data_IF_381313657538
#
_entry.id   IF_381313657538
#
_cell.length_a   1.000
_cell.length_b   1.000
_cell.length_c   1.000
_cell.angle_alpha   90.00
_cell.angle_beta   90.00
_cell.angle_gamma   90.00
#
_symmetry.space_group_name_H-M   'P 1'
#
loop_
_entity.id
_entity.type
_entity.pdbx_description
1 polymer ?
#
# COMPACT_ATOMS: atom_id res chain seq x y z
N UNK A 1 7.74 -3.86 -46.58
CA UNK A 1 6.54 -4.82 -46.20
C UNK A 1 5.97 -4.81 -44.82
N UNK A 2 4.65 -4.64 -45.30
CA UNK A 2 4.23 -4.33 -43.53
C UNK A 2 3.68 -5.92 -43.43
N UNK A 3 4.28 -6.19 -42.13
CA UNK A 3 3.73 -6.80 -40.97
C UNK A 3 2.18 -6.97 -40.62
N UNK A 4 1.53 -8.33 -41.37
CA UNK A 4 0.29 -8.21 -41.03
C UNK A 4 -0.16 -7.73 -38.84
N UNK A 5 -1.05 -7.14 -39.02
CA UNK A 5 -1.54 -7.31 -37.93
C UNK A 5 -2.67 -8.28 -37.34
N UNK A 6 -2.32 -8.83 -36.66
CA UNK A 6 -3.12 -10.20 -36.39
C UNK A 6 -4.14 -9.23 -35.50
N UNK A 7 -5.59 -9.79 -36.35
CA UNK A 7 -6.88 -9.33 -35.39
C UNK A 7 -7.29 -9.78 -34.26
N UNK A 8 -6.54 -9.05 -33.17
CA UNK A 8 -6.93 -9.13 -31.63
C UNK A 8 -8.02 -8.64 -31.31
N UNK A 9 -9.11 -9.10 -31.28
CA UNK A 9 -10.10 -9.27 -31.04
C UNK A 9 -10.85 -8.93 -29.36
N UNK A 10 -11.15 -7.57 -29.22
CA UNK A 10 -11.37 -6.97 -28.05
C UNK A 10 -11.57 -7.55 -26.70
N UNK A 11 -10.74 -7.96 -25.50
CA UNK A 11 -11.02 -8.86 -24.60
C UNK A 11 -12.69 -9.37 -24.15
N UNK A 12 -13.52 -7.94 -24.36
CA UNK A 12 -14.79 -8.59 -23.99
C UNK A 12 -15.64 -9.24 -25.22
N UNK A 13 -15.16 -9.42 -25.74
CA UNK A 13 -16.29 -10.36 -27.48
C UNK A 13 -15.37 -12.11 -26.93
N UNK A 14 -14.10 -12.08 -26.30
CA UNK A 14 -13.72 -13.15 -26.50
C UNK A 14 -14.18 -13.79 -25.36
N UNK A 15 -14.69 -12.97 -23.98
CA UNK A 15 -15.40 -13.30 -22.50
C UNK A 15 -16.77 -13.83 -23.21
N UNK A 16 -17.70 -12.93 -23.45
CA UNK A 16 -18.93 -12.97 -24.54
C UNK A 16 -18.79 -14.39 -25.44
N UNK A 17 -18.03 -15.02 -25.83
CA UNK A 17 -17.86 -16.23 -26.99
C UNK A 17 -17.85 -16.90 -26.24
N UNK A 18 -16.83 -16.96 -25.32
CA UNK A 18 -16.77 -18.51 -24.31
C UNK A 18 -17.58 -18.54 -23.33
N UNK A 19 -18.00 -17.11 -22.40
CA UNK A 19 -19.54 -17.72 -21.91
C UNK A 19 -20.57 -17.84 -22.86
N UNK A 20 -21.13 -17.75 -24.03
CA UNK A 20 -21.84 -18.65 -25.01
C UNK A 20 -21.62 -19.65 -25.19
N UNK A 21 -20.54 -20.40 -25.84
CA UNK A 21 -19.88 -21.85 -25.66
C UNK A 21 -20.52 -22.42 -24.45
N UNK A 22 -20.07 -21.87 -23.02
CA UNK A 22 -20.23 -22.53 -21.98
C UNK A 22 -22.05 -23.09 -21.99
N UNK A 23 -22.94 -21.79 -22.20
CA UNK A 23 -24.26 -21.67 -22.19
C UNK A 23 -24.75 -22.56 -23.06
N UNK A 24 -24.29 -22.97 -24.28
CA UNK A 24 -24.54 -23.39 -25.28
C UNK A 24 -24.49 -24.75 -25.27
N UNK A 25 -23.18 -25.44 -24.45
CA UNK A 25 -22.56 -26.71 -23.98
C UNK A 25 -24.09 -26.82 -22.94
N UNK A 26 -24.03 -26.34 -22.11
CA UNK A 26 -25.14 -26.63 -20.85
C UNK A 26 -26.63 -26.66 -21.35
N UNK A 27 -26.91 -26.11 -22.81
CA UNK A 27 -28.19 -26.40 -22.90
C UNK A 27 -28.11 -27.22 -23.78
N UNK A 28 -27.00 -27.91 -24.17
CA UNK A 28 -27.19 -29.07 -25.27
C UNK A 28 -27.10 -30.25 -24.18
N UNK A 29 -26.33 -30.17 -23.44
CA UNK A 29 -26.48 -31.38 -22.40
C UNK A 29 -27.71 -31.35 -21.78
N UNK A 30 -28.51 -30.74 -21.36
CA UNK A 30 -30.04 -30.66 -20.63
C UNK A 30 -30.75 -30.59 -22.11
N UNK A 31 -31.10 -30.32 -22.93
CA UNK A 31 -31.81 -30.66 -24.10
C UNK A 31 -31.52 -32.14 -24.82
N UNK A 32 -30.60 -32.77 -24.08
CA UNK A 32 -30.22 -34.20 -24.75
C UNK A 32 -29.95 -34.17 -25.99
N UNK A 33 -29.37 -33.38 -26.72
CA UNK A 33 -28.90 -32.99 -28.33
C UNK A 33 -27.65 -34.13 -28.16
N UNK A 34 -27.11 -34.64 -29.40
CA UNK A 34 -26.06 -35.02 -29.23
C UNK A 34 -24.86 -34.70 -29.48
N UNK A 35 -23.81 -34.81 -28.43
CA UNK A 35 -22.70 -33.99 -28.12
C UNK A 35 -21.52 -34.49 -28.60
N UNK A 36 -20.95 -34.25 -29.39
CA UNK A 36 -19.71 -34.53 -30.25
C UNK A 36 -18.67 -36.11 -28.85
N UNK A 37 -18.69 -37.09 -29.96
CA UNK A 37 -18.12 -38.45 -29.16
C UNK A 37 -16.98 -37.95 -28.34
N UNK A 38 -16.08 -36.88 -28.91
CA UNK A 38 -15.07 -36.82 -28.44
C UNK A 38 -15.00 -36.15 -27.18
N UNK A 39 -15.77 -35.13 -26.86
CA UNK A 39 -16.42 -34.68 -25.77
C UNK A 39 -16.85 -35.60 -24.67
N UNK A 40 -17.66 -36.63 -25.22
CA UNK A 40 -18.46 -37.43 -24.17
C UNK A 40 -17.20 -38.69 -23.68
N UNK A 41 -16.45 -39.24 -24.54
CA UNK A 41 -15.10 -39.58 -24.54
C UNK A 41 -14.23 -39.34 -22.60
N UNK A 42 -14.37 -37.77 -23.32
CA UNK A 42 -12.96 -37.42 -21.97
C UNK A 42 -14.21 -37.33 -20.74
N UNK A 43 -15.37 -37.72 -20.82
CA UNK A 43 -16.39 -37.86 -19.70
C UNK A 43 -17.47 -38.85 -19.67
N UNK A 44 -16.60 -40.02 -19.81
CA UNK A 44 -17.51 -40.83 -20.51
C UNK A 44 -17.73 -41.96 -18.49
N UNK A 45 -18.42 -41.33 -18.01
CA UNK A 45 -18.94 -41.89 -16.75
C UNK A 45 -19.92 -43.04 -17.14
N UNK A 46 -19.64 -44.12 -17.08
CA UNK A 46 -20.26 -45.92 -17.29
C UNK A 46 -20.80 -45.30 -15.70
N UNK A 47 -22.50 -45.35 -15.59
CA UNK A 47 -23.10 -46.13 -14.51
C UNK A 47 -23.35 -44.90 -13.65
N UNK A 48 -24.98 -45.12 -13.69
CA UNK A 48 -25.99 -44.29 -12.75
C UNK A 48 -26.31 -42.63 -13.26
N UNK A 49 -27.09 -42.28 -12.97
CA UNK A 49 -28.01 -40.94 -13.45
C UNK A 49 -27.32 -39.70 -12.41
N UNK A 50 -26.65 -40.15 -10.99
CA UNK A 50 -26.07 -39.35 -10.31
C UNK A 50 -24.90 -39.36 -10.20
N UNK A 51 -24.27 -39.49 -10.89
CA UNK A 51 -23.01 -39.90 -11.49
C UNK A 51 -22.32 -38.53 -12.15
N UNK A 52 -23.25 -38.21 -13.47
CA UNK A 52 -23.35 -37.76 -14.45
C UNK A 52 -23.86 -36.42 -13.99
N UNK A 53 -24.69 -36.50 -13.43
CA UNK A 53 -25.19 -34.51 -12.17
C UNK A 53 -23.75 -34.58 -11.37
N UNK A 54 -23.06 -35.06 -10.70
CA UNK A 54 -21.83 -35.14 -9.99
C UNK A 54 -20.98 -34.55 -11.23
N UNK A 55 -20.51 -34.83 -12.04
CA UNK A 55 -19.54 -34.23 -13.08
C UNK A 55 -19.72 -33.21 -13.41
N UNK A 56 -20.91 -32.74 -14.01
CA UNK A 56 -21.59 -31.46 -14.52
C UNK A 56 -21.60 -30.61 -13.21
N UNK A 57 -21.99 -31.24 -12.12
CA UNK A 57 -21.68 -29.57 -10.71
C UNK A 57 -20.48 -29.48 -10.72
N UNK A 58 -19.26 -30.47 -10.64
CA UNK A 58 -17.90 -30.06 -10.88
C UNK A 58 -17.35 -29.72 -11.56
N UNK A 59 -17.77 -29.66 -13.20
CA UNK A 59 -17.41 -28.69 -14.22
C UNK A 59 -17.97 -27.21 -13.79
N UNK A 60 -19.48 -27.02 -13.67
CA UNK A 60 -19.50 -26.00 -13.29
C UNK A 60 -18.86 -25.70 -12.33
N UNK A 61 -18.71 -25.90 -10.62
CA UNK A 61 -17.60 -25.43 -9.99
C UNK A 61 -16.53 -24.67 -9.92
N UNK A 62 -15.63 -25.30 -11.51
CA UNK A 62 -14.48 -24.70 -12.17
C UNK A 62 -14.76 -24.22 -12.90
N UNK A 63 -15.67 -24.14 -13.40
CA UNK A 63 -15.72 -22.57 -14.47
C UNK A 63 -16.17 -21.67 -13.38
N UNK A 64 -17.35 -21.84 -12.68
CA UNK A 64 -17.04 -20.53 -11.34
C UNK A 64 -16.70 -19.78 -11.14
N UNK A 65 -15.37 -21.45 -10.46
CA UNK A 65 -14.32 -20.58 -9.98
C UNK A 65 -13.53 -19.75 -10.79
N UNK A 66 -13.24 -20.97 -11.94
CA UNK A 66 -12.22 -20.04 -13.17
C UNK A 66 -12.53 -18.41 -13.76
N UNK A 67 -14.38 -18.05 -13.12
CA UNK A 67 -14.74 -16.97 -13.66
C UNK A 67 -14.05 -15.95 -12.26
N UNK A 68 -14.83 -16.57 -11.71
CA UNK A 68 -14.46 -15.93 -10.20
C UNK A 68 -13.30 -14.82 -9.67
N UNK A 69 -11.82 -16.01 -10.01
CA UNK A 69 -10.45 -15.84 -10.06
C UNK A 69 -10.64 -14.66 -10.91
N UNK A 70 -10.86 -14.77 -12.56
CA UNK A 70 -11.18 -13.92 -13.69
C UNK A 70 -11.38 -12.81 -13.13
N UNK A 71 -12.53 -12.58 -12.62
CA UNK A 71 -13.09 -11.11 -12.36
C UNK A 71 -12.76 -10.42 -10.85
N UNK A 72 -12.02 -11.13 -10.10
CA UNK A 72 -11.24 -10.44 -8.99
C UNK A 72 -10.11 -10.23 -9.72
N UNK A 73 -8.80 -11.10 -10.77
CA UNK A 73 -7.96 -10.34 -11.06
C UNK A 73 -8.63 -9.25 -12.27
N UNK A 74 -9.32 -8.82 -12.99
CA UNK A 74 -9.69 -8.12 -13.66
C UNK A 74 -9.92 -6.47 -12.91
N UNK A 75 -10.59 -6.73 -11.45
CA UNK A 75 -10.73 -5.85 -10.47
C UNK A 75 -9.80 -5.42 -10.71
N UNK A 76 -8.69 -6.20 -9.82
CA UNK A 76 -7.63 -5.66 -9.24
C UNK A 76 -6.53 -4.83 -10.15
N UNK A 77 -6.47 -5.15 -11.55
CA UNK A 77 -5.91 -4.56 -12.85
C UNK A 77 -6.02 -3.04 -12.67
N UNK A 78 -7.67 -3.19 -13.29
CA UNK A 78 -8.90 -1.70 -13.48
C UNK A 78 -8.39 -0.78 -11.99
N UNK A 79 -8.43 -1.52 -10.94
CA UNK A 79 -8.05 -0.65 -9.71
C UNK A 79 -6.49 -0.32 -9.84
N UNK A 80 -5.71 -1.14 -10.14
CA UNK A 80 -4.64 -0.17 -10.28
C UNK A 80 -3.68 0.90 -11.30
N UNK A 81 -4.89 0.50 -12.58
CA UNK A 81 -5.15 1.58 -13.49
C UNK A 81 -5.36 2.74 -13.07
N UNK A 82 -6.34 2.66 -12.52
CA UNK A 82 -6.92 3.95 -12.01
C UNK A 82 -6.27 4.33 -10.95
N UNK A 83 -5.73 3.53 -10.32
CA UNK A 83 -4.73 4.39 -8.92
C UNK A 83 -3.43 4.71 -9.79
N UNK A 84 -3.05 4.67 -10.86
CA UNK A 84 -1.59 5.01 -11.67
C UNK A 84 -2.41 6.27 -11.94
N UNK A 85 -3.53 6.44 -12.33
CA UNK A 85 -4.20 7.68 -13.49
C UNK A 85 -4.31 8.54 -12.72
N UNK A 86 -4.74 8.50 -11.07
CA UNK A 86 -4.93 9.51 -10.17
C UNK A 86 -3.50 9.54 -9.37
N UNK A 87 -2.86 8.96 -9.36
CA UNK A 87 -1.35 9.27 -8.89
C UNK A 87 -0.62 10.15 -9.88
N UNK A 88 -1.10 9.89 -10.94
CA UNK A 88 -0.59 11.17 -12.19
C UNK A 88 -1.05 12.52 -12.00
N UNK A 89 -2.41 12.25 -12.11
CA UNK A 89 -3.37 13.68 -11.88
C UNK A 89 -2.19 14.44 -11.15
N UNK A 90 -2.56 13.58 -9.74
CA UNK A 90 -1.61 14.61 -8.52
C UNK A 90 -0.37 15.34 -8.56
N UNK A 91 0.40 14.20 -9.34
CA UNK A 91 1.47 14.64 -9.66
C UNK A 91 1.85 15.70 -10.65
N UNK A 92 0.95 15.49 -11.65
CA UNK A 92 0.92 16.64 -12.19
C UNK A 92 0.46 18.18 -12.26
N UNK A 93 -0.53 18.01 -10.87
CA UNK A 93 -1.02 19.03 -10.09
C UNK A 93 -0.04 19.81 -9.49
N UNK A 94 0.57 19.23 -8.51
CA UNK A 94 1.87 19.40 -7.64
C UNK A 94 2.79 20.09 -8.64
N UNK A 95 3.47 19.58 -9.87
CA UNK A 95 4.37 19.88 -10.80
C UNK A 95 4.13 21.46 -11.16
N UNK A 96 3.17 21.43 -12.20
CA UNK A 96 2.30 23.11 -12.48
C UNK A 96 2.19 24.22 -11.78
N UNK A 97 1.98 23.77 -10.48
CA UNK A 97 1.92 24.90 -9.04
C UNK A 97 3.29 24.91 -8.88
N UNK A 98 4.31 24.41 -8.81
CA UNK A 98 6.06 24.75 -9.16
C UNK A 98 5.86 24.36 -8.03
N UNK A 99 5.56 23.45 -6.99
CA UNK A 99 6.10 22.79 -6.20
C UNK A 99 7.01 22.23 -5.63
N UNK A 100 7.75 21.39 -6.35
CA UNK A 100 9.49 20.86 -7.22
C UNK A 100 10.44 21.31 -6.36
N UNK A 101 10.21 22.80 -6.27
CA UNK A 101 11.25 23.64 -6.25
C UNK A 101 11.56 23.99 -4.55
N UNK A 102 10.26 24.03 -4.14
CA UNK A 102 10.24 23.80 -2.55
C UNK A 102 10.98 22.10 -2.01
N UNK A 103 11.08 21.82 -2.28
CA UNK A 103 11.89 20.24 -1.83
C UNK A 103 13.42 19.95 -2.43
N UNK A 104 13.64 20.63 -3.53
CA UNK A 104 14.75 20.53 -3.50
C UNK A 104 15.99 21.09 -2.78
N UNK A 105 16.82 19.98 -2.66
CA UNK A 105 18.21 20.11 -1.26
C UNK A 105 17.76 20.18 -0.43
N UNK A 106 16.43 20.02 0.23
CA UNK A 106 16.52 19.74 1.80
C UNK A 106 15.44 18.27 2.23
N UNK A 107 15.53 18.21 3.37
CA UNK A 107 14.76 17.23 4.11
C UNK A 107 13.09 17.52 3.89
N UNK A 108 12.56 16.49 3.07
CA UNK A 108 10.78 16.73 2.71
C UNK A 108 10.27 15.71 3.80
N UNK A 109 9.37 16.45 4.59
CA UNK A 109 8.83 16.23 5.73
C UNK A 109 7.30 15.31 4.84
N UNK A 110 7.22 14.13 4.70
CA UNK A 110 5.34 13.14 4.86
C UNK A 110 5.00 13.36 5.61
N UNK A 111 3.58 14.07 5.42
CA UNK A 111 2.77 13.35 6.03
C UNK A 111 1.36 12.91 5.42
N UNK A 112 0.99 11.69 5.56
CA UNK A 112 -0.25 11.37 4.77
C UNK A 112 -1.22 11.89 5.84
N UNK A 113 -2.08 12.34 5.37
CA UNK A 113 -3.63 12.76 6.11
C UNK A 113 -5.06 12.08 5.63
N UNK A 114 -6.49 11.58 6.10
CA UNK A 114 -7.35 11.39 6.17
C UNK A 114 -8.50 11.48 7.00
N UNK A 115 -9.21 12.83 6.70
CA UNK A 115 -10.40 13.57 7.98
C UNK A 115 -8.94 13.38 9.27
N UNK A 116 -8.50 14.22 9.26
CA UNK A 116 -7.31 14.69 10.40
C UNK A 116 -7.52 16.11 10.40
N UNK A 117 -8.40 16.85 10.38
CA UNK A 117 -8.85 18.48 10.27
C UNK A 117 -8.49 18.81 12.00
N UNK A 118 -8.65 18.38 12.62
CA UNK A 118 -8.33 18.45 13.88
C UNK A 118 -7.05 18.23 15.06
N UNK A 119 -6.00 17.65 13.94
CA UNK A 119 -4.77 17.35 14.32
C UNK A 119 -3.93 17.85 13.49
N UNK A 120 -4.37 17.82 12.52
CA UNK A 120 -2.92 18.56 10.92
C UNK A 120 -1.98 19.62 11.61
N UNK A 121 -2.94 20.51 11.90
CA UNK A 121 -2.84 21.82 12.02
C UNK A 121 -1.63 21.71 13.28
N UNK A 122 -1.90 21.10 14.76
CA UNK A 122 -0.77 20.76 15.61
C UNK A 122 0.09 20.46 15.17
N UNK A 123 0.05 19.49 14.36
CA UNK A 123 1.10 18.46 13.80
C UNK A 123 2.01 19.32 13.58
N UNK A 124 1.95 20.01 12.37
CA UNK A 124 2.56 21.23 11.02
C UNK A 124 3.16 21.98 12.33
N UNK A 125 2.35 22.79 13.07
CA UNK A 125 3.07 23.74 13.24
C UNK A 125 4.46 23.20 14.85
N UNK A 126 4.54 22.13 14.98
CA UNK A 126 5.75 21.71 15.71
C UNK A 126 6.36 21.25 15.00
N UNK A 127 6.17 21.25 13.46
CA UNK A 127 7.20 20.57 12.63
C UNK A 127 8.68 21.62 12.51
N UNK A 128 9.81 20.96 12.49
CA UNK A 128 10.87 21.81 12.62
C UNK A 128 11.21 22.83 11.25
N UNK A 129 11.87 23.75 11.18
CA UNK A 129 11.84 24.68 9.63
C UNK A 129 13.36 23.90 9.36
N UNK A 130 14.15 23.63 10.43
CA UNK A 130 15.63 23.13 9.94
C UNK A 130 15.51 21.62 11.16
N UNK A 131 16.31 20.82 10.20
CA UNK A 131 16.85 19.62 11.22
C UNK A 131 18.48 19.07 10.86
N UNK A 132 18.92 19.20 11.40
CA UNK A 132 20.41 18.72 11.88
C UNK A 132 21.28 19.48 10.94
N UNK A 133 20.85 21.45 10.78
CA UNK A 133 21.50 21.88 9.45
C UNK A 133 20.81 21.91 8.30
N UNK A 134 20.04 21.47 7.71
CA UNK A 134 19.69 20.83 6.54
C UNK A 134 17.76 21.87 6.87
N UNK A 135 17.33 22.89 5.83
CA UNK A 135 16.28 22.70 5.75
C UNK A 135 14.98 22.00 5.66
N UNK A 136 13.99 22.06 5.99
CA UNK A 136 13.00 21.38 5.95
C UNK A 136 11.79 21.85 4.72
N UNK A 137 10.93 21.19 4.29
CA UNK A 137 9.76 21.16 3.61
C UNK A 137 8.45 20.40 3.91
N UNK A 138 7.67 20.91 3.89
CA UNK A 138 6.37 19.42 4.86
C UNK A 138 5.48 19.93 3.26
N UNK A 139 5.14 18.52 2.81
CA UNK A 139 4.30 17.71 2.08
C UNK A 139 3.18 16.99 2.96
N UNK A 140 1.84 17.36 2.65
CA UNK A 140 0.72 16.55 3.26
C UNK A 140 0.45 16.11 2.00
N UNK A 141 0.17 14.66 2.23
CA UNK A 141 -0.78 14.08 1.03
C UNK A 141 -2.26 13.50 1.40
N UNK A 142 -3.61 14.62 1.15
CA UNK A 142 -4.75 14.33 1.48
C UNK A 142 -5.40 13.24 0.96
N UNK A 143 -5.65 12.27 1.77
CA UNK A 143 -6.15 11.04 0.89
C UNK A 143 -7.69 11.00 0.74
N UNK A 144 -8.03 12.07 0.36
CA UNK A 144 -9.66 12.44 -0.07
C UNK A 144 -10.28 12.51 1.11
N UNK A 145 -9.77 13.71 2.07
CA UNK A 145 -10.73 13.55 3.27
C UNK A 145 -11.98 14.31 2.87
N UNK A 146 -12.97 14.74 3.65
CA UNK A 146 -14.19 15.64 3.82
C UNK A 146 -14.41 16.61 4.69
N UNK A 147 -13.43 16.47 5.48
CA UNK A 147 -13.54 17.11 6.60
C UNK A 147 -12.65 19.16 6.93
N UNK A 148 -12.23 19.27 5.62
CA UNK A 148 -11.18 20.35 5.44
C UNK A 148 -9.92 20.14 5.75
N UNK A 149 -9.45 18.66 6.14
CA UNK A 149 -7.82 18.58 6.29
C UNK A 149 -7.38 19.25 5.40
N UNK A 150 -7.03 19.69 3.80
CA UNK A 150 -6.76 19.96 3.26
C UNK A 150 -6.39 21.51 2.98
N UNK A 151 -7.90 21.88 3.42
CA UNK A 151 -7.48 23.50 3.53
C UNK A 151 -6.75 24.12 5.46
N UNK A 152 -6.61 23.16 6.14
CA UNK A 152 -6.50 23.49 7.63
C UNK A 152 -4.69 23.27 6.90
N UNK A 153 -4.34 22.70 6.20
CA UNK A 153 -2.59 21.95 6.09
C UNK A 153 -2.27 22.89 5.23
N UNK A 154 -3.14 23.79 4.39
CA UNK A 154 -2.49 24.69 3.63
C UNK A 154 -2.38 26.11 4.47
N UNK A 155 -3.37 26.16 5.60
CA UNK A 155 -3.29 26.98 6.08
C UNK A 155 -2.20 27.51 7.28
N UNK A 156 -1.68 25.90 7.31
CA UNK A 156 -0.21 26.08 8.39
C UNK A 156 0.97 25.85 7.35
N UNK A 157 0.92 26.49 6.14
CA UNK A 157 2.23 26.35 5.68
C UNK A 157 2.56 25.16 4.82
N UNK A 158 1.96 23.88 5.18
CA UNK A 158 2.20 22.75 3.88
C UNK A 158 1.96 23.26 2.52
N UNK A 159 2.62 22.30 1.84
CA UNK A 159 2.41 21.68 0.42
C UNK A 159 1.54 20.97 0.67
N UNK A 160 0.24 20.73 -0.70
CA UNK A 160 -0.41 19.51 -0.63
C UNK A 160 -0.55 19.16 -1.68
N UNK A 161 -0.88 17.90 -1.69
CA UNK A 161 -1.41 17.57 -2.72
C UNK A 161 -2.13 16.02 -2.38
N UNK A 162 -3.53 16.30 -2.98
CA UNK A 162 -4.76 15.54 -2.83
C UNK A 162 -5.14 14.41 -3.89
N UNK A 163 -5.62 13.47 -3.04
CA UNK A 163 -6.39 12.42 -4.04
C UNK A 163 -8.06 12.90 -4.40
N UNK A 164 -8.37 12.18 -5.40
CA UNK A 164 -9.78 12.71 -5.18
C UNK A 164 -10.93 11.71 -4.60
N UNK A 165 -10.26 10.43 -4.32
CA UNK A 165 -10.58 9.40 -3.06
C UNK A 165 -10.18 8.71 -2.36
N UNK A 166 -10.36 8.14 -1.10
CA UNK A 166 -9.34 7.61 -0.69
C UNK A 166 -9.63 6.12 -0.81
N UNK A 167 -7.94 6.36 -0.91
CA UNK A 167 -7.03 5.01 -1.70
C UNK A 167 -6.26 4.39 -0.38
N UNK A 168 -5.69 4.86 1.33
CA UNK A 168 -5.43 4.29 2.01
C UNK A 168 -4.37 4.84 2.27
N UNK A 169 -3.74 4.96 3.45
CA UNK A 169 -2.29 5.38 3.72
C UNK A 169 -1.07 4.72 3.37
N UNK A 170 -1.37 3.68 2.38
CA UNK A 170 -0.09 3.09 1.25
C UNK A 170 -0.25 3.94 -0.17
N UNK A 171 -1.27 4.64 -0.54
CA UNK A 171 -1.16 4.78 -1.47
C UNK A 171 -0.62 6.32 -1.63
N UNK A 172 -1.61 6.78 -0.40
CA UNK A 172 -0.84 8.34 -0.06
C UNK A 172 0.65 8.87 0.13
N UNK A 173 1.20 7.71 0.95
CA UNK A 173 3.30 7.69 1.08
C UNK A 173 3.24 7.58 -0.45
N UNK A 174 2.95 6.13 -1.34
CA UNK A 174 3.79 6.35 -2.55
C UNK A 174 3.73 7.08 -3.17
N UNK A 175 2.74 8.05 -3.13
CA UNK A 175 2.20 9.07 -4.09
C UNK A 175 3.67 10.38 -3.62
N UNK A 176 3.52 10.73 -1.88
CA UNK A 176 4.22 11.60 -1.31
C UNK A 176 5.96 10.93 -1.25
N UNK A 177 6.55 9.89 -1.61
CA UNK A 177 7.54 9.50 -2.09
C UNK A 177 7.92 9.59 -3.28
N UNK A 178 6.90 9.71 -4.13
CA UNK A 178 7.25 9.70 -5.67
C UNK A 178 7.11 11.02 -5.63
N UNK A 179 6.57 12.21 -5.17
CA UNK A 179 6.62 14.07 -5.27
C UNK A 179 8.42 14.31 -5.10
N UNK A 180 8.42 13.81 -4.21
CA UNK A 180 9.49 14.01 -3.31
C UNK A 180 10.46 13.44 -3.43
N UNK A 181 10.60 12.08 -3.79
CA UNK A 181 11.91 11.85 -4.94
C UNK A 181 12.17 12.82 -6.23
N UNK A 182 11.09 12.91 -6.68
CA UNK A 182 11.16 13.55 -8.37
C UNK A 182 11.53 15.10 -8.45
N UNK A 183 11.32 15.23 -6.75
CA UNK A 183 11.76 17.16 -5.98
C UNK A 183 13.10 17.08 -6.12
N UNK A 184 14.29 15.86 -5.91
CA UNK A 184 15.57 15.96 -5.42
C UNK A 184 15.25 16.19 -4.28
N UNK A 185 14.17 16.26 -3.26
CA UNK A 185 14.37 16.03 -1.83
C UNK A 185 15.69 14.97 -1.39
N UNK A 186 16.58 15.56 -0.46
CA UNK A 186 18.15 14.92 0.25
C UNK A 186 17.47 13.60 0.84
N UNK A 187 16.56 13.79 1.59
CA UNK A 187 16.12 12.70 2.81
C UNK A 187 14.36 13.17 2.84
N UNK A 188 13.81 12.02 2.81
CA UNK A 188 12.33 12.12 3.09
C UNK A 188 12.11 11.94 4.87
N UNK A 189 11.34 12.54 5.40
CA UNK A 189 11.24 11.71 6.51
C UNK A 189 9.35 12.05 6.74
N UNK A 190 8.91 10.57 7.37
CA UNK A 190 7.48 10.50 6.90
C UNK A 190 6.99 10.18 8.78
N UNK A 191 5.90 10.92 9.16
CA UNK A 191 5.08 11.58 10.32
C UNK A 191 4.20 11.29 10.24
N UNK A 192 3.30 10.75 10.98
CA UNK A 192 1.84 10.91 10.99
C UNK A 192 0.83 11.86 11.19
N UNK A 193 -0.23 12.48 10.59
CA UNK A 193 -1.03 13.67 10.94
C UNK A 193 -1.69 13.47 12.58
N UNK A 194 -1.25 12.48 13.14
CA UNK A 194 -2.39 12.30 13.95
C UNK A 194 -1.82 12.71 15.70
N UNK A 195 -0.45 13.01 15.24
CA UNK A 195 0.45 13.57 16.56
C UNK A 195 0.62 12.72 17.01
N UNK A 196 0.75 11.47 17.14
CA UNK A 196 1.56 10.23 17.91
C UNK A 196 2.82 10.08 18.29
N UNK A 197 3.38 10.89 16.77
CA UNK A 197 4.84 10.87 16.99
C UNK A 197 5.09 12.02 17.28
N UNK A 198 6.56 12.57 17.70
CA UNK A 198 7.32 13.58 18.33
C UNK A 198 7.82 14.47 17.31
N UNK A 199 7.88 15.17 16.82
CA UNK A 199 8.39 16.06 15.79
C UNK A 199 9.74 16.14 16.30
N UNK A 200 9.97 16.56 17.77
CA UNK A 200 11.32 16.75 18.44
C UNK A 200 12.29 15.24 18.20
N UNK A 201 12.20 14.76 18.13
CA UNK A 201 12.96 13.47 17.28
C UNK A 201 12.97 13.23 15.90
N UNK A 202 13.19 13.97 15.29
CA UNK A 202 13.24 13.81 14.11
C UNK A 202 14.91 13.86 13.48
N UNK A 203 15.59 14.64 14.46
CA UNK A 203 16.89 14.34 14.84
C UNK A 203 17.73 13.43 14.46
N UNK A 204 16.99 12.76 15.75
CA UNK A 204 17.32 10.82 15.87
C UNK A 204 17.08 10.22 14.77
N UNK A 205 16.12 10.40 13.76
CA UNK A 205 16.19 9.67 12.42
C UNK A 205 16.75 10.22 11.36
N UNK A 206 16.65 11.47 11.46
CA UNK A 206 17.76 12.05 10.20
C UNK A 206 19.31 12.02 10.20
N UNK A 207 19.71 12.45 11.45
CA UNK A 207 21.49 12.29 11.44
C UNK A 207 22.10 10.72 11.00
N UNK A 208 21.75 9.91 11.38
CA UNK A 208 22.09 8.58 10.62
C UNK A 208 22.39 8.50 9.29
N UNK A 209 21.60 9.19 8.98
CA UNK A 209 21.08 8.87 7.14
C UNK A 209 22.00 10.26 6.71
N UNK A 210 22.25 11.42 7.32
CA UNK A 210 22.21 12.30 6.50
C UNK A 210 24.23 12.34 6.66
N UNK A 211 24.74 11.99 8.07
CA UNK A 211 25.68 11.18 8.22
C UNK A 211 26.39 10.05 7.08
N UNK A 212 25.25 9.45 6.36
CA UNK A 212 25.38 8.50 5.62
C UNK A 212 25.76 7.21 6.39
N UNK A 213 25.48 6.78 7.38
CA UNK A 213 25.79 6.07 8.01
C UNK A 213 24.93 4.34 7.61
N UNK A 214 23.72 4.95 7.49
CA UNK A 214 22.47 4.52 7.31
C UNK A 214 21.65 4.82 5.55
N UNK A 215 20.92 4.65 4.98
CA UNK A 215 20.31 4.85 4.17
C UNK A 215 19.04 5.30 4.39
N UNK A 216 18.50 4.31 5.31
CA UNK A 216 16.94 4.28 5.91
C UNK A 216 17.66 4.73 7.49
N UNK A 217 16.90 5.37 8.24
CA UNK A 217 16.88 4.89 9.53
C UNK A 217 15.21 5.07 9.79
N UNK A 218 14.80 3.95 11.00
CA UNK A 218 13.43 3.50 11.29
C UNK A 218 13.14 3.88 12.71
N UNK A 219 12.23 4.50 13.23
CA UNK A 219 11.85 4.75 14.48
C UNK A 219 11.13 3.17 15.19
N UNK A 220 11.55 2.93 16.43
CA UNK A 220 11.37 1.92 17.24
C UNK A 220 10.73 2.18 18.77
N UNK A 221 9.69 2.50 18.72
CA UNK A 221 9.28 1.62 20.47
C UNK A 221 8.83 1.37 20.99
N UNK A 222 10.27 0.19 20.87
CA UNK A 222 10.03 -1.28 21.66
C UNK A 222 11.61 -0.28 22.14
N UNK A 223 12.52 -0.18 21.14
CA UNK A 223 14.11 0.90 21.75
C UNK A 223 13.66 1.47 22.93
N UNK A 224 12.30 2.85 22.53
CA UNK A 224 11.93 3.78 23.18
C UNK A 224 11.09 3.59 24.00
N UNK A 225 9.85 4.60 23.86
CA UNK A 225 8.84 4.37 24.78
C UNK A 225 7.34 4.62 24.05
N UNK A 226 6.28 3.63 24.70
CA UNK A 226 4.67 4.23 24.01
C UNK A 226 4.14 4.38 25.08
N UNK A 227 3.58 5.35 25.36
CA UNK A 227 2.54 5.78 26.46
C UNK A 227 0.91 5.01 26.61
N UNK A 228 0.77 4.27 25.61
CA UNK A 228 -0.89 3.54 25.87
C UNK A 228 -0.19 2.38 24.46
N UNK A 229 -0.12 0.95 25.83
CA UNK A 229 -0.27 0.20 24.81
C UNK A 229 -1.01 -0.61 25.94
N UNK A 230 -2.05 -1.80 24.89
CA UNK A 230 -2.96 -2.68 25.43
C UNK A 230 -2.09 -3.75 25.44
N UNK A 231 -2.21 -4.96 26.76
CA UNK A 231 -1.58 -6.14 26.62
C UNK A 231 -1.66 -6.99 25.20
N UNK A 232 -3.25 -6.76 24.73
CA UNK A 232 -3.57 -7.46 23.48
C UNK A 232 -2.67 -6.41 22.24
N UNK A 233 -2.21 -5.47 22.03
CA UNK A 233 -1.55 -4.82 21.25
C UNK A 233 -0.13 -5.06 21.01
N UNK A 234 0.15 -5.02 22.55
CA UNK A 234 1.55 -5.40 22.76
C UNK A 234 2.31 -6.89 22.45
N UNK A 235 1.65 -7.60 22.69
CA UNK A 235 1.55 -9.50 21.84
C UNK A 235 1.74 -8.97 20.55
N UNK A 236 0.93 -8.50 19.79
CA UNK A 236 0.70 -8.35 18.21
C UNK A 236 1.93 -7.79 18.06
N UNK A 237 2.06 -6.46 18.50
CA UNK A 237 3.40 -6.32 18.27
C UNK A 237 4.83 -7.05 18.27
N UNK A 238 4.70 -7.30 19.23
CA UNK A 238 6.25 -9.03 19.21
C UNK A 238 6.08 -9.98 18.74
N UNK A 239 4.39 -10.46 18.22
CA UNK A 239 4.72 -11.55 17.38
C UNK A 239 4.60 -11.07 15.65
N UNK A 240 4.78 -9.76 15.55
CA UNK A 240 4.53 -9.52 14.14
C UNK A 240 6.31 -9.32 13.90
N UNK A 241 6.59 -8.50 14.66
CA UNK A 241 8.34 -8.08 15.03
C UNK A 241 9.14 -9.53 14.59
N UNK A 242 8.55 -10.76 15.35
CA UNK A 242 9.29 -12.17 15.55
C UNK A 242 9.17 -12.77 14.05
N UNK A 243 8.01 -12.40 13.70
CA UNK A 243 7.68 -12.79 12.45
C UNK A 243 8.03 -12.14 11.23
N UNK A 244 8.34 -10.85 11.21
CA UNK A 244 9.51 -10.27 9.93
C UNK A 244 10.83 -10.68 10.25
N UNK A 245 11.24 -10.62 11.78
CA UNK A 245 12.50 -10.80 11.66
C UNK A 245 13.01 -12.86 11.46
N UNK A 246 12.08 -13.53 11.45
CA UNK A 246 11.89 -15.13 10.96
C UNK A 246 12.08 -15.07 9.45
N UNK A 247 11.21 -14.26 8.94
CA UNK A 247 11.50 -13.98 7.55
C UNK A 247 12.31 -13.80 6.90
N UNK A 248 12.87 -12.59 6.88
CA UNK A 248 13.95 -11.38 6.61
C UNK A 248 15.13 -11.94 7.02
N UNK A 249 15.27 -12.85 8.25
CA UNK A 249 16.91 -13.30 8.67
C UNK A 249 17.17 -12.12 9.43
N UNK A 250 16.33 -11.08 9.85
CA UNK A 250 17.17 -9.78 10.13
C UNK A 250 16.02 -9.20 11.65
N UNK A 251 17.47 -8.94 12.41
CA UNK A 251 16.17 -8.36 13.97
C UNK A 251 15.51 -7.53 13.44
N UNK A 252 14.52 -6.98 13.57
CA UNK A 252 13.62 -5.95 13.79
C UNK A 252 12.54 -6.37 15.08
N UNK A 253 12.57 -4.50 15.78
CA UNK A 253 12.35 -4.75 16.67
C UNK A 253 11.03 -3.47 16.94
N UNK A 254 10.78 -3.20 15.65
CA UNK A 254 8.79 -2.51 15.39
C UNK A 254 8.75 -2.31 13.89
N UNK A 255 8.04 -3.34 13.47
CA UNK A 255 7.53 -3.61 12.23
C UNK A 255 6.77 -2.50 11.58
N UNK A 256 5.80 -2.27 12.57
CA UNK A 256 4.29 -1.68 12.49
C UNK A 256 4.32 0.10 12.17
N UNK A 257 6.07 0.69 13.05
CA UNK A 257 5.92 2.55 13.40
C UNK A 257 6.19 2.39 11.61
N UNK A 258 5.42 4.12 11.85
CA UNK A 258 5.53 5.13 10.39
C UNK A 258 6.68 5.87 10.19
N UNK A 259 7.09 6.08 11.42
CA UNK A 259 8.27 7.32 11.74
C UNK A 259 9.08 6.98 10.72
N UNK A 260 10.11 7.42 9.76
CA UNK A 260 11.21 6.95 9.34
C UNK A 260 11.82 8.26 8.96
N UNK A 261 13.14 8.14 8.32
CA UNK A 261 13.80 9.00 7.24
C UNK A 261 14.21 8.00 6.72
N UNK A 262 14.86 8.41 5.40
CA UNK A 262 14.81 7.56 4.03
C UNK A 262 15.93 8.60 3.23
N UNK A 263 16.87 8.28 2.36
CA UNK A 263 17.20 8.60 1.82
C UNK A 263 16.57 8.68 0.37
N UNK A 264 16.34 9.81 -0.08
CA UNK A 264 15.40 10.06 -1.27
C UNK A 264 15.32 9.42 -2.58
N UNK A 265 16.85 9.34 -2.90
CA UNK A 265 17.32 8.51 -3.87
C UNK A 265 16.80 6.44 -3.95
N UNK A 266 16.52 6.14 -2.61
CA UNK A 266 16.83 5.05 -2.60
C UNK A 266 15.15 4.65 -2.50
N UNK A 267 13.78 5.72 -2.36
CA UNK A 267 12.92 5.64 -2.57
C UNK A 267 12.25 4.77 -4.09
N UNK A 268 12.66 5.22 -5.12
CA UNK A 268 12.07 4.59 -6.24
C UNK A 268 13.00 3.40 -6.85
N UNK A 269 13.76 2.75 -6.06
CA UNK A 269 14.32 1.37 -5.95
C UNK A 269 12.40 0.49 -5.51
N UNK A 270 12.18 0.87 -3.97
CA UNK A 270 11.24 0.30 -3.36
C UNK A 270 9.95 -0.03 -4.38
N UNK A 271 9.31 -1.37 -4.05
CA UNK A 271 8.19 -1.44 -4.61
C UNK A 271 7.33 -2.30 -3.64
N UNK A 272 6.23 -0.87 -3.58
CA UNK A 272 5.48 -0.41 -2.61
C UNK A 272 3.92 -1.02 -3.42
N UNK A 273 3.39 -2.01 -2.63
CA UNK A 273 1.98 -2.26 -3.34
C UNK A 273 0.99 -2.12 -2.43
N UNK A 274 1.10 -2.26 -0.87
CA UNK A 274 -0.32 -2.21 0.15
C UNK A 274 -0.49 -0.79 -0.20
N UNK A 275 -2.02 -0.81 0.33
CA UNK A 275 -2.85 0.17 0.35
C UNK A 275 -3.01 0.22 2.62
N UNK A 276 -3.00 -1.07 2.88
CA UNK A 276 -2.79 -1.13 4.45
C UNK A 276 -1.50 -1.91 4.48
N UNK A 277 -1.23 -1.84 6.19
CA UNK A 277 -0.02 -2.55 6.71
C UNK A 277 1.80 -1.80 5.97
N UNK A 278 1.37 -0.85 4.84
CA UNK A 278 2.76 -0.17 4.29
C UNK A 278 3.94 -0.17 5.15
N UNK A 279 4.09 0.27 6.46
CA UNK A 279 5.17 0.20 7.24
C UNK A 279 5.92 -0.53 7.27
N UNK A 280 5.16 -2.11 7.42
CA UNK A 280 5.82 -2.86 7.42
C UNK A 280 6.20 -4.12 6.01
N UNK A 281 5.47 -3.71 4.73
CA UNK A 281 5.83 -3.59 3.63
C UNK A 281 7.18 -2.70 3.36
N UNK A 282 7.45 -1.63 3.54
CA UNK A 282 8.59 -0.70 3.31
C UNK A 282 9.49 -1.33 4.05
N UNK A 283 9.52 -1.40 5.62
CA UNK A 283 10.37 -2.68 6.25
C UNK A 283 11.37 -4.00 4.79
N UNK A 284 10.29 -4.85 4.67
CA UNK A 284 10.62 -5.72 4.60
C UNK A 284 11.12 -5.70 2.83
N UNK A 285 11.03 -4.47 2.06
CA UNK A 285 11.05 -4.35 0.93
C UNK A 285 12.81 -3.74 1.05
N UNK A 286 13.29 -2.95 1.75
CA UNK A 286 14.30 -1.98 2.74
C UNK A 286 15.50 -3.67 2.51
N UNK A 287 14.88 -4.55 3.79
CA UNK A 287 15.94 -5.50 3.80
C UNK A 287 15.89 -6.52 2.96
N UNK A 288 14.77 -6.56 1.40
CA UNK A 288 14.96 -7.64 0.30
C UNK A 288 15.91 -6.72 -0.13
N UNK A 289 16.45 -5.80 -0.27
CA UNK A 289 17.04 -5.01 -1.59
C UNK A 289 18.65 -4.34 -0.71
N UNK A 290 18.85 -5.24 0.03
CA UNK A 290 19.63 -4.91 1.37
C UNK A 290 20.28 -3.14 1.34
N UNK A 291 19.32 -2.52 1.98
CA UNK A 291 19.54 -1.12 1.83
C UNK A 291 19.78 -1.03 3.56
N UNK A 292 20.64 -0.73 3.46
CA UNK A 292 21.52 -0.04 5.05
C UNK A 292 20.34 0.74 6.03
N UNK A 293 20.06 0.19 6.79
CA UNK A 293 19.10 0.37 7.67
C UNK A 293 18.74 0.52 9.15
N UNK A 294 19.01 1.47 9.87
CA UNK A 294 19.09 1.29 11.42
C UNK A 294 17.46 1.73 12.09
N UNK A 295 17.29 0.85 13.75
CA UNK A 295 16.39 1.25 14.27
C UNK A 295 17.07 2.40 15.24
N UNK A 296 15.44 3.42 15.42
CA UNK A 296 15.94 4.43 16.45
C UNK A 296 14.95 4.03 17.17
N UNK A 297 15.58 4.72 18.57
CA UNK A 297 14.40 4.79 19.85
C UNK A 297 13.86 5.93 19.42
N UNK A 298 12.13 6.01 19.47
CA UNK A 298 11.21 6.88 19.66
C UNK A 298 10.22 6.78 20.21
N UNK A 299 9.52 7.85 20.58
CA UNK A 299 7.87 8.17 21.79
C UNK A 299 6.99 8.18 20.96
N UNK A 300 6.17 7.05 21.10
CA UNK A 300 4.39 7.14 20.61
C UNK A 300 3.75 7.84 21.91
N UNK A 301 3.44 8.76 21.74
CA UNK A 301 2.55 9.26 22.52
C UNK A 301 1.18 8.75 22.29
N UNK A 302 0.33 9.40 23.15
CA UNK A 302 -1.29 9.35 23.05
C UNK A 302 -1.51 10.29 21.70
N UNK A 303 -2.95 10.06 20.89
CA UNK A 303 -3.80 10.63 19.84
C UNK A 303 -4.01 11.84 20.64
N UNK A 304 -3.84 12.90 19.66
CA UNK A 304 -4.34 14.23 19.96
C UNK A 304 -5.66 14.49 19.75
N UNK A 305 -6.40 13.97 19.07
CA UNK A 305 -7.89 13.93 19.41
C UNK A 305 -8.48 12.66 18.43
N UNK A 306 -9.49 11.88 18.55
CA UNK A 306 -10.65 11.15 17.76
C UNK A 306 -10.40 9.91 18.26
N UNK A 307 -10.78 8.65 17.43
CA UNK A 307 -10.44 7.77 17.48
C UNK A 307 -10.01 6.92 16.34
N UNK A 308 -9.21 5.44 16.84
CA UNK A 308 -8.56 4.68 15.97
C UNK A 308 -9.33 4.15 14.97
N UNK A 309 -9.01 4.55 13.75
CA UNK A 309 -9.87 3.86 12.05
C UNK A 309 -9.92 2.43 12.59
N UNK A 310 -8.49 1.48 12.90
CA UNK A 310 -8.69 0.67 12.62
C UNK A 310 -9.87 -0.73 13.05
N UNK A 311 -9.78 -1.44 12.24
CA UNK A 311 -10.71 -2.83 12.20
C UNK A 311 -10.45 -3.98 13.32
N UNK A 312 -11.42 -4.29 13.97
CA UNK A 312 -11.35 -5.47 15.15
C UNK A 312 -10.06 -6.17 15.04
N UNK A 313 -9.73 -6.40 16.42
CA UNK A 313 -7.90 -6.87 16.25
C UNK A 313 -7.66 -8.43 15.67
N UNK A 314 -8.58 -9.27 15.75
CA UNK A 314 -8.41 -10.48 15.16
C UNK A 314 -7.83 -10.42 13.64
N UNK A 315 -8.94 -9.40 12.61
CA UNK A 315 -9.12 -9.02 11.81
C UNK A 315 -7.88 -8.45 10.61
N UNK A 316 -7.56 -7.37 11.71
CA UNK A 316 -6.69 -6.41 11.50
C UNK A 316 -5.02 -7.70 11.58
N UNK A 317 -4.98 -8.00 12.60
CA UNK A 317 -3.70 -9.37 12.46
C UNK A 317 -3.89 -10.34 11.50
N UNK A 318 -4.53 -10.93 10.78
CA UNK A 318 -4.70 -12.06 9.59
C UNK A 318 -4.35 -11.21 8.90
N UNK A 319 -4.78 -9.99 8.40
CA UNK A 319 -4.83 -8.74 7.28
C UNK A 319 -3.25 -8.48 7.32
N UNK A 320 -2.51 -8.70 8.68
CA UNK A 320 -1.21 -7.92 8.81
C UNK A 320 -0.45 -8.94 8.20
N UNK A 321 -0.75 -9.99 8.72
CA UNK A 321 0.18 -11.56 8.53
C UNK A 321 0.04 -11.79 7.03
N UNK A 322 -0.91 -11.62 6.28
CA UNK A 322 -1.21 -11.95 4.77
C UNK A 322 -0.70 -10.59 4.08
N UNK A 323 -0.21 -9.60 4.44
CA UNK A 323 0.75 -8.48 3.69
C UNK A 323 1.99 -8.88 3.93
N UNK A 324 2.41 -9.21 5.37
CA UNK A 324 4.05 -9.69 6.14
C UNK A 324 4.13 -10.70 4.34
N UNK A 325 3.66 -11.70 4.33
CA UNK A 325 3.93 -13.03 3.80
C UNK A 325 3.93 -12.60 1.93
N UNK A 326 2.89 -12.01 1.64
CA UNK A 326 2.63 -11.56 0.37
C UNK A 326 3.68 -10.42 -0.24
N UNK A 327 4.69 -9.74 0.79
CA UNK A 327 5.94 -9.11 0.70
C UNK A 327 6.93 -9.51 0.63
N UNK A 328 6.84 -10.77 1.46
CA UNK A 328 7.97 -11.66 1.19
C UNK A 328 8.01 -12.22 0.22
N UNK A 329 6.88 -13.26 -0.70
CA UNK A 329 7.03 -13.78 -1.53
C UNK A 329 6.62 -13.42 -3.14
N UNK A 330 7.05 -11.66 -3.52
CA UNK A 330 7.36 -11.03 -4.18
C UNK A 330 9.10 -11.07 -4.95
#
# INVERSE_FOLDING_TARGET
MPVPTADILPPELTAIRAGGLVVALGLAVVAGTEIPDALLSAFSFERENNTRIIGVAIFAIVILFALTVRALSQGSRISRQLGGALEGLAWEEFRAAGHPEAFRDRIGILVPAYNEADNVGQVLDRLPAEVCGVATATLVIDDGSRDGTDEVARAHGAVVARHVVNRGGGAALRTGYRLLSDSEAKIVVTIDADGQHLPEEMARLVQPVLDGEVAMAHGSRVLGEAEQNTRSRELGIVFFNKLVSLITRTHVTDCSNGYRAVRADVLPTLVLRQEQFHTSEFMIEAIKRGIPAKEVPVTVVSRLSGHSKKPAVVRYGMGFANAIVRTWLR
#
